data_IF_455432613691
#
_entry.id   IF_455432613691
#
_cell.length_a   1.000
_cell.length_b   1.000
_cell.length_c   1.000
_cell.angle_alpha   90.00
_cell.angle_beta   90.00
_cell.angle_gamma   90.00
#
_symmetry.space_group_name_H-M   'P 1'
#
loop_
_entity.id
_entity.type
_entity.pdbx_description
1 polymer ?
#
# COMPACT_ATOMS: atom_id res chain seq x y z
N UNK A 1 5.03 -19.47 14.15
CA UNK A 1 3.44 -19.16 13.47
C UNK A 1 3.27 -17.80 14.02
N UNK A 2 3.77 -16.67 13.47
CA UNK A 2 2.48 -16.13 12.50
C UNK A 2 1.66 -15.40 13.28
N UNK A 3 1.90 -14.12 13.00
CA UNK A 3 0.66 -12.71 12.13
C UNK A 3 1.14 -11.07 12.86
N UNK A 4 1.32 -10.52 11.70
CA UNK A 4 1.12 -9.15 11.15
C UNK A 4 1.99 -7.97 12.10
N UNK A 5 2.71 -7.61 11.03
CA UNK A 5 3.57 -6.52 11.22
C UNK A 5 4.20 -6.05 10.21
N UNK A 6 3.30 -4.73 9.87
CA UNK A 6 3.55 -3.93 8.55
C UNK A 6 4.55 -4.59 7.28
N UNK A 7 3.69 -5.56 7.04
CA UNK A 7 4.55 -6.05 6.07
C UNK A 7 5.16 -5.49 4.46
N UNK A 8 4.50 -3.94 4.31
CA UNK A 8 4.99 -3.30 3.13
C UNK A 8 6.20 -2.83 2.41
N UNK A 9 7.63 -2.96 3.34
CA UNK A 9 8.68 -3.33 2.67
C UNK A 9 9.53 -3.90 2.63
N UNK A 10 9.12 -5.18 2.91
CA UNK A 10 9.46 -6.31 3.34
C UNK A 10 8.82 -7.60 2.04
N UNK A 11 7.62 -7.11 2.08
CA UNK A 11 6.41 -7.94 1.51
C UNK A 11 6.78 -7.43 0.01
N UNK A 12 7.09 -5.81 -0.16
CA UNK A 12 7.62 -5.21 -1.50
C UNK A 12 9.20 -6.10 -1.82
N UNK A 13 9.67 -6.17 -1.36
CA UNK A 13 10.96 -7.04 -1.53
C UNK A 13 10.81 -8.19 -1.81
N UNK A 14 10.12 -8.76 -1.26
CA UNK A 14 9.47 -10.29 -1.23
C UNK A 14 8.56 -10.82 -2.67
N UNK A 15 7.90 -9.91 -2.70
CA UNK A 15 7.08 -9.46 -3.96
C UNK A 15 7.98 -9.08 -5.33
N UNK A 16 9.02 -7.93 -4.89
CA UNK A 16 10.10 -8.11 -6.20
C UNK A 16 10.43 -9.97 -6.29
N UNK A 17 10.86 -10.70 -5.45
CA UNK A 17 11.25 -11.94 -5.39
C UNK A 17 10.29 -13.20 -6.04
N UNK A 18 9.00 -12.72 -5.09
CA UNK A 18 7.99 -13.46 -5.65
C UNK A 18 7.03 -13.35 -7.10
N UNK A 19 6.94 -11.92 -7.91
CA UNK A 19 6.99 -10.89 -8.75
C UNK A 19 7.38 -12.08 -10.18
N UNK A 20 8.97 -12.50 -10.25
CA UNK A 20 9.20 -13.49 -11.18
C UNK A 20 8.68 -14.77 -10.89
N UNK A 21 7.99 -15.08 -10.09
CA UNK A 21 7.33 -16.93 -9.78
C UNK A 21 5.77 -16.66 -10.11
N UNK A 22 5.12 -15.39 -9.51
CA UNK A 22 3.70 -15.49 -9.59
C UNK A 22 3.72 -15.23 -10.91
N UNK A 23 3.40 -15.57 -12.43
CA UNK A 23 2.24 -15.48 -13.02
C UNK A 23 1.46 -16.92 -12.42
N UNK A 24 0.53 -16.22 -12.07
CA UNK A 24 -0.75 -17.07 -11.23
C UNK A 24 -1.61 -17.24 -11.91
N UNK A 25 -1.88 -18.73 -11.79
CA UNK A 25 -3.39 -19.64 -12.74
C UNK A 25 -4.36 -18.79 -12.75
N UNK A 26 -5.05 -18.43 -13.49
CA UNK A 26 -6.21 -17.81 -13.95
C UNK A 26 -7.44 -17.92 -12.99
N UNK A 27 -7.32 -18.88 -12.10
CA UNK A 27 -8.07 -19.44 -11.00
C UNK A 27 -8.28 -19.04 -9.80
N UNK A 28 -6.90 -19.23 -9.51
CA UNK A 28 -6.25 -17.78 -8.89
C UNK A 28 -6.70 -16.48 -8.49
N UNK A 29 -6.60 -16.05 -9.93
CA UNK A 29 -6.67 -14.73 -9.76
C UNK A 29 -8.41 -14.28 -9.61
N UNK A 30 -8.93 -15.06 -10.37
CA UNK A 30 -10.79 -14.95 -10.49
C UNK A 30 -10.90 -15.28 -8.52
N UNK A 31 -10.41 -16.27 -7.94
CA UNK A 31 -10.65 -16.12 -6.71
C UNK A 31 -10.72 -14.55 -5.85
N UNK A 32 -9.19 -14.34 -6.09
CA UNK A 32 -8.69 -13.04 -4.70
C UNK A 32 -9.55 -12.03 -5.74
N UNK A 33 -10.23 -11.75 -6.81
CA UNK A 33 -11.55 -11.11 -7.37
C UNK A 33 -12.73 -11.01 -6.32
N UNK A 34 -13.12 -12.32 -6.12
CA UNK A 34 -14.42 -12.42 -5.42
C UNK A 34 -14.21 -12.48 -3.99
N UNK A 35 -13.34 -12.61 -3.45
CA UNK A 35 -12.58 -12.88 -1.79
C UNK A 35 -12.72 -10.99 -2.03
N UNK A 36 -11.73 -10.16 -2.81
CA UNK A 36 -12.04 -8.59 -2.58
C UNK A 36 -13.54 -7.94 -2.27
N UNK A 37 -14.66 -9.17 -3.22
CA UNK A 37 -15.94 -8.26 -3.16
C UNK A 37 -16.77 -8.97 -2.16
N UNK A 38 -16.48 -10.16 -1.91
CA UNK A 38 -17.01 -10.63 -0.82
C UNK A 38 -16.76 -9.97 0.82
N UNK A 39 -15.36 -9.75 0.87
CA UNK A 39 -14.63 -9.13 2.08
C UNK A 39 -15.72 -7.96 1.96
N UNK A 40 -15.29 -6.73 1.11
CA UNK A 40 -16.31 -5.37 1.21
C UNK A 40 -17.59 -5.25 1.47
N UNK A 41 -18.07 -6.17 1.24
CA UNK A 41 -19.65 -6.34 1.36
C UNK A 41 -20.15 -7.00 2.47
N UNK A 42 -19.26 -6.85 3.65
CA UNK A 42 -19.62 -7.81 4.75
C UNK A 42 -20.30 -6.50 5.95
N UNK A 43 -21.01 -6.68 6.63
CA UNK A 43 -21.23 -5.75 7.34
C UNK A 43 -20.61 -4.78 8.78
N UNK A 44 -19.39 -5.63 8.69
CA UNK A 44 -18.02 -4.83 9.28
C UNK A 44 -16.96 -5.58 8.52
N UNK A 45 -16.39 -4.84 7.48
CA UNK A 45 -15.53 -5.32 6.79
C UNK A 45 -13.90 -5.62 7.36
N UNK A 46 -13.19 -6.59 7.03
CA UNK A 46 -12.28 -6.93 7.71
C UNK A 46 -11.23 -6.41 6.93
N UNK A 47 -10.69 -5.06 7.21
CA UNK A 47 -9.13 -4.37 6.40
C UNK A 47 -8.28 -5.30 6.24
N UNK A 48 -7.92 -5.80 7.11
CA UNK A 48 -6.64 -6.57 7.44
C UNK A 48 -6.29 -7.14 6.00
N UNK A 49 -7.69 -8.35 6.07
CA UNK A 49 -8.17 -9.30 5.04
C UNK A 49 -7.68 -9.03 3.85
N UNK A 50 -8.65 -7.70 3.80
CA UNK A 50 -8.83 -6.88 2.33
C UNK A 50 -7.46 -6.57 2.17
N UNK A 51 -6.42 -5.55 2.97
CA UNK A 51 -5.25 -5.48 2.39
C UNK A 51 -4.50 -6.80 1.38
N UNK A 52 -4.82 -7.89 2.26
CA UNK A 52 -4.16 -9.11 1.81
C UNK A 52 -4.73 -9.45 0.49
N UNK A 53 -6.32 -9.26 0.11
CA UNK A 53 -6.19 -9.59 -1.05
C UNK A 53 -5.56 -8.12 -2.15
N UNK A 54 -6.03 -7.41 -1.55
CA UNK A 54 -5.76 -6.20 -2.83
C UNK A 54 -4.39 -6.37 -3.14
N UNK A 55 -3.26 -6.85 -1.95
CA UNK A 55 -1.91 -7.59 -2.35
C UNK A 55 -1.97 -8.24 -3.52
N UNK A 56 -2.61 -9.22 -3.04
CA UNK A 56 -2.52 -10.62 -4.32
C UNK A 56 -2.92 -10.35 -5.94
N UNK A 57 -4.15 -8.90 -6.44
CA UNK A 57 -4.46 -8.52 -7.28
C UNK A 57 -3.21 -7.60 -7.62
N UNK A 58 -2.56 -7.00 -7.14
CA UNK A 58 -1.59 -6.08 -7.28
C UNK A 58 -0.72 -7.13 -7.85
N UNK A 59 0.09 -7.83 -6.92
CA UNK A 59 1.13 -9.26 -8.01
C UNK A 59 0.28 -10.13 -8.71
N UNK A 60 -0.63 -9.90 -9.45
CA UNK A 60 -1.29 -10.26 -10.31
C UNK A 60 -1.87 -9.60 -11.09
N UNK A 61 -1.27 -8.26 -11.40
CA UNK A 61 -1.40 -7.13 -12.54
C UNK A 61 -2.95 -6.41 -13.20
N UNK A 62 -3.79 -6.95 -11.65
CA UNK A 62 -5.23 -6.46 -11.91
C UNK A 62 -5.52 -5.40 -10.89
N UNK A 63 -4.81 -4.41 -10.72
CA UNK A 63 -4.58 -3.14 -9.93
C UNK A 63 -5.74 -2.06 -10.30
N UNK A 64 -6.34 -2.16 -11.74
CA UNK A 64 -7.53 -1.47 -12.23
C UNK A 64 -8.89 -2.14 -11.53
N UNK A 65 -9.06 -3.46 -11.55
CA UNK A 65 -10.15 -4.47 -10.78
C UNK A 65 -10.28 -4.16 -9.71
N UNK A 66 -8.78 -4.51 -8.60
CA UNK A 66 -8.92 -3.39 -7.45
C UNK A 66 -9.47 -2.18 -6.72
N UNK A 67 -8.82 -1.20 -7.90
CA UNK A 67 -9.07 0.09 -7.76
C UNK A 67 -10.63 -0.33 -7.80
N UNK A 68 -11.39 -0.37 -8.77
CA UNK A 68 -12.52 -0.11 -9.32
C UNK A 68 -13.85 -0.49 -8.29
N UNK A 69 -13.27 -1.63 -7.77
CA UNK A 69 -14.13 -2.31 -6.50
C UNK A 69 -14.10 -1.39 -5.12
N UNK A 70 -12.80 -0.90 -4.83
CA UNK A 70 -12.66 0.17 -3.58
C UNK A 70 -13.29 1.54 -3.89
N UNK A 71 -12.90 1.84 -5.51
CA UNK A 71 -13.88 3.23 -5.93
C UNK A 71 -15.52 2.81 -5.16
N UNK A 72 -16.13 1.75 -5.41
CA UNK A 72 -17.54 1.53 -5.39
C UNK A 72 -17.75 1.35 -4.19
N UNK A 73 -17.14 0.64 -3.10
CA UNK A 73 -17.01 0.49 -1.58
C UNK A 73 -16.83 1.96 -0.96
N UNK A 74 -16.16 2.73 -1.70
CA UNK A 74 -15.80 4.12 -0.94
C UNK A 74 -17.31 5.15 -0.97
N UNK A 75 -17.48 4.89 -2.06
CA UNK A 75 -19.05 5.73 -2.52
C UNK A 75 -19.87 5.38 -1.62
N UNK A 76 -20.31 3.77 -1.87
CA UNK A 76 -21.30 3.28 -0.32
C UNK A 76 -20.99 3.79 0.76
N UNK A 77 -19.51 3.64 1.23
CA UNK A 77 -19.45 4.00 2.51
C UNK A 77 -19.74 5.54 3.14
N UNK A 78 -19.37 6.35 1.94
CA UNK A 78 -19.77 8.10 1.83
C UNK A 78 -21.22 8.49 2.40
N UNK A 79 -22.36 7.28 1.10
CA UNK A 79 -23.49 7.32 1.36
C UNK A 79 -24.22 6.92 2.17
N UNK A 80 -23.23 5.61 2.94
CA UNK A 80 -24.05 5.05 4.19
C UNK A 80 -23.88 5.99 5.38
N UNK A 81 -22.78 7.12 5.49
CA UNK A 81 -22.26 7.94 6.70
C UNK A 81 -21.46 7.16 7.82
N UNK A 82 -20.68 6.20 6.82
CA UNK A 82 -19.13 5.02 7.50
C UNK A 82 -18.03 5.77 7.41
N UNK A 83 -17.62 7.00 8.08
CA UNK A 83 -16.17 7.49 7.53
C UNK A 83 -15.63 6.74 8.08
N UNK A 84 -15.20 6.03 9.26
CA UNK A 84 -13.80 5.17 9.21
C UNK A 84 -14.04 4.11 8.20
N UNK A 85 -14.55 3.61 7.43
CA UNK A 85 -14.78 2.75 6.38
C UNK A 85 -14.30 3.05 5.67
N UNK A 86 -14.66 4.70 5.40
CA UNK A 86 -14.25 5.84 3.76
C UNK A 86 -12.60 5.47 4.02
N UNK A 87 -12.10 5.91 5.39
CA UNK A 87 -11.07 6.32 5.61
C UNK A 87 -10.25 4.94 5.41
N UNK A 88 -10.51 3.92 5.58
CA UNK A 88 -9.61 2.18 5.64
C UNK A 88 -9.92 2.22 4.13
N UNK A 89 -10.71 2.24 3.01
CA UNK A 89 -10.98 2.08 1.60
C UNK A 89 -9.71 3.45 0.96
N UNK A 90 -10.29 4.40 1.65
CA UNK A 90 -9.35 5.89 0.69
C UNK A 90 -7.63 5.05 0.82
N UNK A 91 -7.36 4.48 2.10
CA UNK A 91 -6.11 4.17 2.30
C UNK A 91 -5.52 2.61 0.99
N UNK A 92 -6.70 1.85 1.16
CA UNK A 92 -6.51 0.82 -0.14
C UNK A 92 -6.26 1.29 -1.06
N UNK A 93 -6.85 2.37 -1.57
CA UNK A 93 -7.06 3.16 -3.06
C UNK A 93 -5.30 3.94 -3.24
N UNK A 94 -4.88 4.01 -1.89
CA UNK A 94 -3.82 4.80 -2.04
C UNK A 94 -2.26 3.96 -2.42
N UNK A 95 -2.64 3.22 -1.67
CA UNK A 95 -1.71 1.70 -1.66
C UNK A 95 -1.71 1.17 -3.33
N UNK A 96 -3.15 0.97 -3.51
CA UNK A 96 -3.35 0.56 -5.17
C UNK A 96 -2.74 1.56 -6.22
N UNK A 97 -2.96 2.91 -5.75
CA UNK A 97 -2.35 4.11 -6.75
C UNK A 97 -0.65 4.39 -6.71
N UNK A 98 -0.33 3.86 -5.84
CA UNK A 98 1.44 4.00 -6.08
C UNK A 98 1.21 2.57 -6.73
N UNK A 99 0.79 1.26 -6.66
CA UNK A 99 1.75 0.58 -7.18
C UNK A 99 0.80 0.57 -8.74
N UNK A 100 0.16 0.49 -9.13
CA UNK A 100 -0.31 1.17 -10.44
C UNK A 100 0.37 2.46 -11.31
N UNK A 101 1.26 2.95 -10.24
CA UNK A 101 2.41 4.43 -11.08
C UNK A 101 0.98 5.46 -10.92
N UNK A 102 0.17 5.79 -10.45
CA UNK A 102 -0.84 6.92 -10.77
C UNK A 102 -0.62 8.04 -9.41
N UNK A 103 0.46 8.45 -9.10
CA UNK A 103 1.14 8.79 -7.74
C UNK A 103 0.12 10.29 -7.58
N UNK A 104 -0.24 10.95 -8.56
CA UNK A 104 -0.89 12.38 -8.63
C UNK A 104 -2.21 11.90 -8.10
N UNK A 105 -2.84 11.15 -8.44
CA UNK A 105 -4.21 10.31 -7.93
C UNK A 105 -4.20 10.13 -6.72
N UNK A 106 -3.34 9.05 -5.74
CA UNK A 106 -2.84 8.78 -4.87
C UNK A 106 -2.63 10.11 -3.61
N UNK A 107 -2.23 11.22 -4.31
CA UNK A 107 -2.13 12.81 -3.83
C UNK A 107 -3.31 13.45 -3.04
N UNK A 108 -4.62 12.85 -3.79
CA UNK A 108 -5.55 13.36 -3.51
C UNK A 108 -7.00 13.01 -2.63
N UNK A 109 -6.38 11.76 -2.74
CA UNK A 109 -7.32 11.39 -1.47
C UNK A 109 -7.28 11.93 -0.22
N UNK A 110 -8.50 11.90 0.78
CA UNK A 110 -8.49 12.56 1.85
C UNK A 110 -8.33 12.08 3.26
N UNK A 111 -7.90 10.61 3.36
CA UNK A 111 -7.41 10.01 4.05
C UNK A 111 -5.34 10.63 4.32
N UNK A 112 -4.81 11.14 3.12
CA UNK A 112 -3.25 11.93 3.40
C UNK A 112 -3.86 13.37 4.07
N UNK A 113 -4.86 14.02 4.14
CA UNK A 113 -4.52 15.43 4.33
C UNK A 113 -5.37 15.20 6.13
N UNK A 114 -6.31 14.44 6.51
CA UNK A 114 -6.61 14.16 7.63
C UNK A 114 -6.16 13.93 8.90
N UNK A 115 -5.23 15.35 8.71
CA UNK A 115 -4.13 15.28 10.24
C UNK A 115 -4.88 14.98 11.45
N UNK A 116 -5.79 14.85 11.61
CA UNK A 116 -6.83 14.83 13.01
C UNK A 116 -6.86 13.18 13.04
N UNK A 117 -6.29 12.12 12.30
CA UNK A 117 -6.74 11.06 12.56
C UNK A 117 -5.17 10.79 12.88
N UNK A 118 -4.27 9.57 14.06
CA UNK A 118 -3.08 9.85 14.27
C UNK A 118 -2.77 8.11 13.52
N UNK A 119 -2.37 8.08 11.96
CA UNK A 119 -2.73 7.13 11.35
C UNK A 119 -1.18 6.94 11.16
N UNK A 120 0.10 6.25 11.34
CA UNK A 120 1.76 6.31 10.70
C UNK A 120 1.52 5.96 9.08
N UNK A 121 0.64 5.34 8.43
CA UNK A 121 0.61 5.05 7.34
C UNK A 121 0.60 6.19 6.38
N UNK A 122 -0.27 7.00 6.78
CA UNK A 122 -0.44 8.46 6.49
C UNK A 122 1.05 9.14 5.88
N UNK A 123 1.61 9.65 6.49
CA UNK A 123 3.17 10.00 6.27
C UNK A 123 4.20 9.13 5.82
N UNK A 124 4.24 7.93 6.14
CA UNK A 124 4.63 6.62 4.95
C UNK A 124 4.16 6.89 3.58
N UNK A 125 2.64 6.62 3.61
CA UNK A 125 2.62 6.97 2.13
C UNK A 125 2.94 8.03 0.97
N UNK A 126 2.27 9.46 2.04
CA UNK A 126 3.17 10.75 1.14
C UNK A 126 4.85 10.87 1.07
N UNK A 127 5.24 9.98 2.03
CA UNK A 127 7.02 9.89 1.60
C UNK A 127 7.18 9.43 0.59
N UNK A 128 6.59 7.89 0.38
CA UNK A 128 6.03 7.58 -0.64
C UNK A 128 6.23 7.73 -1.99
N UNK A 129 5.22 8.66 -2.16
CA UNK A 129 4.45 9.11 -3.38
C UNK A 129 5.16 10.52 -3.48
N UNK A 130 5.72 11.22 -2.34
CA UNK A 130 6.41 12.07 -3.17
C UNK A 130 8.15 12.26 -3.75
N UNK A 131 8.73 11.02 -2.99
CA UNK A 131 9.73 9.95 -3.66
C UNK A 131 9.32 9.92 -5.59
N UNK A 132 8.26 9.76 -5.30
CA UNK A 132 7.78 9.04 -6.42
C UNK A 132 7.07 10.08 -7.68
N UNK A 133 7.25 10.86 -7.33
CA UNK A 133 6.74 12.38 -7.94
C UNK A 133 8.41 13.34 -7.91
N UNK A 134 9.25 12.83 -7.52
CA UNK A 134 10.70 13.90 -7.19
C UNK A 134 10.84 15.18 -6.39
N UNK A 135 10.15 14.88 -5.54
CA UNK A 135 9.68 16.45 -4.56
C UNK A 135 10.61 15.59 -3.33
N UNK A 136 11.85 16.03 -3.24
CA UNK A 136 12.87 14.87 -2.09
C UNK A 136 12.59 16.11 -0.83
N UNK A 137 11.70 17.23 -0.71
CA UNK A 137 11.66 17.92 0.52
C UNK A 137 10.70 17.22 1.10
N UNK A 138 9.31 17.41 0.19
CA UNK A 138 8.57 16.87 0.54
C UNK A 138 8.31 15.60 1.52
N UNK A 139 9.20 14.88 0.42
CA UNK A 139 9.46 13.32 0.60
C UNK A 139 10.05 13.10 2.33
N UNK A 140 11.45 13.90 2.54
CA UNK A 140 11.69 13.60 3.60
C UNK A 140 11.00 14.56 4.55
N UNK A 141 10.40 15.53 4.78
CA UNK A 141 9.19 15.96 5.47
C UNK A 141 8.32 14.84 6.33
N UNK A 142 7.45 14.11 5.51
CA UNK A 142 7.03 13.13 5.43
C UNK A 142 7.32 11.87 6.46
N UNK A 143 9.08 11.37 5.99
CA UNK A 143 9.78 10.35 6.32
C UNK A 143 9.75 10.78 8.00
N UNK A 144 10.26 11.85 8.10
CA UNK A 144 10.76 12.06 9.36
C UNK A 144 9.39 12.42 10.36
N UNK A 145 8.34 12.29 9.93
CA UNK A 145 6.84 12.85 10.46
C UNK A 145 6.87 11.01 11.13
N UNK A 146 7.03 10.04 9.94
CA UNK A 146 6.71 8.99 10.34
C UNK A 146 7.33 8.27 11.37
N UNK A 147 8.88 8.84 11.48
CA UNK A 147 9.61 8.38 11.82
C UNK A 147 9.56 8.78 13.81
N UNK A 148 8.83 10.20 14.21
CA UNK A 148 8.48 10.52 14.65
C UNK A 148 7.20 9.48 15.57
N UNK A 149 6.08 9.48 14.81
CA UNK A 149 4.93 8.45 15.31
C UNK A 149 5.65 7.25 15.51
N UNK A 150 6.49 6.66 15.05
CA UNK A 150 6.92 5.26 15.22
C UNK A 150 7.60 5.41 17.11
N UNK A 151 8.07 5.95 16.77
CA UNK A 151 8.86 6.50 17.69
C UNK A 151 7.78 6.81 19.82
N UNK A 152 7.08 7.92 19.10
CA UNK A 152 5.99 8.24 20.04
C UNK A 152 5.06 6.85 20.25
N UNK A 153 4.72 6.12 19.46
CA UNK A 153 4.09 5.08 19.99
C UNK A 153 4.87 3.52 20.38
N UNK A 154 6.23 3.47 21.12
CA UNK A 154 6.99 2.40 20.84
C UNK A 154 6.02 1.83 21.53
N UNK A 155 5.91 0.50 21.26
CA UNK A 155 5.27 -0.95 21.59
C UNK A 155 6.27 -1.54 22.40
N UNK A 156 6.07 -2.02 23.32
CA UNK A 156 7.33 -2.80 24.70
C UNK A 156 8.29 -3.30 23.75
N UNK A 157 8.93 -3.63 24.16
CA UNK A 157 10.48 -4.33 23.40
C UNK A 157 10.07 -5.89 23.76
N UNK A 158 9.80 -6.55 22.99
CA UNK A 158 9.42 -8.14 23.29
C UNK A 158 8.82 -8.94 22.04
N UNK A 159 8.11 -8.33 21.27
CA UNK A 159 7.08 -8.84 20.10
C UNK A 159 8.81 -8.72 18.99
N UNK A 160 8.77 -9.66 18.09
CA UNK A 160 9.69 -10.41 17.23
C UNK A 160 9.61 -9.84 15.83
N UNK A 161 9.41 -8.57 15.84
CA UNK A 161 8.93 -7.26 15.24
C UNK A 161 10.56 -6.50 14.70
N UNK A 162 11.42 -6.06 15.47
CA UNK A 162 12.46 -5.26 15.69
C UNK A 162 13.39 -5.30 14.71
N UNK A 163 13.45 -6.64 13.69
CA UNK A 163 14.63 -6.17 12.56
C UNK A 163 14.96 -5.92 11.57
N UNK A 164 13.62 -5.50 11.09
CA UNK A 164 13.18 -4.69 9.81
C UNK A 164 13.25 -3.32 9.96
N UNK A 165 12.86 -3.29 10.86
CA UNK A 165 12.48 -1.34 11.14
C UNK A 165 13.79 -0.69 11.71
N UNK A 166 14.93 -1.96 12.52
CA UNK A 166 15.89 -1.15 12.64
C UNK A 166 16.80 -1.04 11.49
N UNK A 167 16.28 -1.75 10.14
CA UNK A 167 17.99 -1.39 9.08
C UNK A 167 17.07 -0.23 8.20
N UNK A 168 16.49 0.25 7.89
CA UNK A 168 16.13 1.82 7.87
C UNK A 168 15.38 2.48 8.48
N UNK A 169 16.54 3.63 9.04
CA UNK A 169 16.37 4.36 9.39
C UNK A 169 16.83 6.19 9.28
N UNK A 170 17.19 5.79 7.92
CA UNK A 170 18.12 6.54 7.38
C UNK A 170 17.37 7.37 6.12
N UNK A 171 16.65 8.58 5.67
CA UNK A 171 15.85 9.01 4.62
C UNK A 171 16.57 8.17 3.24
N UNK A 172 18.10 8.54 3.43
CA UNK A 172 18.72 8.03 1.97
C UNK A 172 18.62 6.57 1.41
N UNK A 173 18.35 5.85 2.54
CA UNK A 173 18.37 4.38 1.77
C UNK A 173 16.42 4.08 1.67
N UNK A 174 15.83 4.97 2.43
CA UNK A 174 14.70 4.72 2.09
C UNK A 174 14.33 5.23 1.05
N UNK A 175 14.76 6.19 0.57
CA UNK A 175 14.63 6.85 -1.21
C UNK A 175 15.15 5.81 -1.68
N UNK A 176 16.07 5.63 -1.87
CA UNK A 176 16.79 4.06 -3.21
C UNK A 176 15.83 3.43 -2.92
N UNK A 177 15.40 2.82 -1.77
CA UNK A 177 14.47 1.36 -2.17
C UNK A 177 13.08 2.05 -2.99
N UNK A 178 12.51 3.13 -2.26
CA UNK A 178 11.04 3.98 -3.24
C UNK A 178 11.38 3.84 -4.74
N UNK A 179 12.85 4.23 -4.55
CA UNK A 179 13.21 4.32 -6.17
C UNK A 179 13.07 3.23 -7.20
N UNK A 180 13.96 2.08 -6.75
CA UNK A 180 13.97 0.75 -7.38
C UNK A 180 12.48 0.15 -7.41
N UNK A 181 11.38 0.75 -6.57
CA UNK A 181 10.17 0.37 -6.60
C UNK A 181 9.55 0.89 -7.61
N UNK A 182 10.14 2.21 -7.88
CA UNK A 182 9.49 2.93 -9.00
C UNK A 182 9.93 2.64 -10.59
N UNK A 183 11.15 1.99 -10.84
CA UNK A 183 11.22 1.45 -11.84
C UNK A 183 10.88 0.16 -11.80
N UNK A 184 10.55 -0.65 -11.35
CA UNK A 184 9.85 -1.78 -10.91
C UNK A 184 8.72 -1.52 -12.04
N UNK A 185 7.96 -0.65 -11.02
CA UNK A 185 6.81 -0.10 -11.77
C UNK A 185 6.50 0.33 -12.80
N UNK A 186 7.28 0.80 -13.19
CA UNK A 186 7.81 1.40 -14.88
C UNK A 186 8.27 -0.07 -15.85
N UNK A 187 8.30 -0.93 -15.03
CA UNK A 187 9.10 -1.89 -16.02
C UNK A 187 7.71 -2.85 -16.45
N UNK A 188 7.16 -2.95 -15.65
CA UNK A 188 5.62 -3.98 -15.50
C UNK A 188 4.53 -2.86 -16.60
N UNK A 189 4.62 -1.51 -16.54
CA UNK A 189 3.47 -1.01 -17.57
C UNK A 189 4.23 -0.66 -18.71
N UNK A 190 5.00 -1.01 -18.94
CA UNK A 190 5.93 -0.57 -20.60
C UNK A 190 5.10 -1.77 -21.58
N UNK A 191 4.94 -0.98 -22.37
CA UNK A 191 4.21 -1.76 -23.20
C UNK A 191 5.56 -2.25 -24.85
N UNK A 192 6.46 -3.22 -24.82
CA UNK A 192 7.11 -3.59 -25.24
C UNK A 192 8.15 -4.45 -25.08
N UNK A 193 8.51 -5.26 -24.36
CA UNK A 193 9.64 -5.89 -23.42
C UNK A 193 9.26 -7.26 -23.64
N UNK A 194 9.99 -7.67 -24.85
CA UNK A 194 9.93 -9.19 -25.55
C UNK A 194 10.20 -9.90 -24.28
N UNK A 195 9.12 -10.81 -23.76
CA UNK A 195 9.98 -11.65 -23.14
C UNK A 195 10.60 -13.30 -23.45
N UNK A 196 11.63 -13.24 -23.36
CA UNK A 196 12.94 -14.36 -23.44
C UNK A 196 12.37 -15.84 -22.04
#
# INVERSE_FOLDING_TARGET
MSFGVLHGGKLALKRLVDYHKARADPATLEAAEMELRNLISEEQPDFKRLQGTVAKLEMSGKENIAISVLEEALRKSIDDNQPHEAYETEMLLVEMHIYKGDYWKALKYKCLKDEAISDDRRPLYKAILYVMVEDSKEAKKNWEEFQELRTLYQWPPGMQEDQIYKVITDFEEFEKVVRLLREDIKQVHEPGTKKF
#
